data_IF_095918144423
#
_entry.id   IF_095918144423
#
_cell.length_a   1.000
_cell.length_b   1.000
_cell.length_c   1.000
_cell.angle_alpha   90.00
_cell.angle_beta   90.00
_cell.angle_gamma   90.00
#
_symmetry.space_group_name_H-M   'P 1'
#
loop_
_entity.id
_entity.type
_entity.pdbx_description
1 polymer ?
#
# COMPACT_ATOMS: atom_id res chain seq x y z
N UNK A 1 -58.21 3.48 -13.03
CA UNK A 1 -58.04 2.55 -11.86
C UNK A 1 -57.13 1.65 -11.34
N UNK A 2 -56.64 0.77 -12.52
CA UNK A 2 -56.07 -0.59 -12.25
C UNK A 2 -54.55 -0.28 -12.40
N UNK A 3 -53.71 1.17 -11.81
CA UNK A 3 -52.46 0.74 -12.54
C UNK A 3 -52.21 1.15 -11.03
N UNK A 4 -52.71 1.55 -10.09
CA UNK A 4 -52.39 2.12 -8.30
C UNK A 4 -52.44 0.87 -7.57
N UNK A 5 -53.31 -0.53 -8.29
CA UNK A 5 -53.32 -1.37 -6.93
C UNK A 5 -52.03 -2.21 -7.51
N UNK A 6 -51.62 -2.62 -8.10
CA UNK A 6 -50.09 -3.60 -8.86
C UNK A 6 -48.75 -3.29 -8.29
N UNK A 7 -48.90 -1.81 -7.67
CA UNK A 7 -47.70 -1.14 -6.95
C UNK A 7 -47.96 -1.20 -5.75
N UNK A 8 -49.05 -0.98 -5.50
CA UNK A 8 -49.50 -1.32 -4.17
C UNK A 8 -49.14 -3.18 -3.30
N UNK A 9 -49.44 -4.14 -4.22
CA UNK A 9 -49.38 -5.15 -4.05
C UNK A 9 -47.42 -5.42 -4.33
N UNK A 10 -47.09 -5.05 -4.92
CA UNK A 10 -45.15 -5.13 -5.46
C UNK A 10 -44.79 -4.66 -3.83
N UNK A 11 -45.28 -3.55 -3.23
CA UNK A 11 -44.45 -2.55 -2.30
C UNK A 11 -44.83 -3.52 -1.46
N UNK A 12 -46.03 -3.93 -1.06
CA UNK A 12 -46.26 -4.94 0.12
C UNK A 12 -45.45 -6.22 -0.09
N UNK A 13 -44.97 -7.20 -1.14
CA UNK A 13 -44.36 -8.38 -0.98
C UNK A 13 -42.62 -7.77 -0.79
N UNK A 14 -42.02 -6.62 -1.31
CA UNK A 14 -41.05 -6.46 -1.19
C UNK A 14 -40.86 -6.04 0.26
N UNK A 15 -41.75 -5.42 1.09
CA UNK A 15 -41.45 -5.00 2.52
C UNK A 15 -42.23 -6.36 3.53
N UNK A 16 -42.24 -7.30 3.15
CA UNK A 16 -42.42 -8.44 3.83
C UNK A 16 -41.18 -9.37 3.45
N UNK A 17 -40.14 -9.59 2.25
CA UNK A 17 -38.94 -10.06 1.99
C UNK A 17 -37.98 -9.55 2.93
N UNK A 18 -38.19 -7.96 3.13
CA UNK A 18 -37.38 -7.61 3.97
C UNK A 18 -37.21 -7.31 5.55
N UNK A 19 -38.71 -7.93 6.03
CA UNK A 19 -39.02 -8.22 7.04
C UNK A 19 -38.18 -9.43 7.63
N UNK A 20 -38.29 -10.63 6.84
CA UNK A 20 -38.06 -12.07 6.95
C UNK A 20 -36.19 -12.17 7.15
N UNK A 21 -35.32 -11.16 6.33
CA UNK A 21 -33.87 -10.87 6.31
C UNK A 21 -33.67 -10.52 8.00
N UNK A 22 -34.42 -9.66 8.67
CA UNK A 22 -33.88 -9.30 9.74
C UNK A 22 -33.96 -10.10 11.15
N UNK A 23 -34.61 -11.30 10.81
CA UNK A 23 -34.35 -12.65 11.83
C UNK A 23 -33.26 -13.74 11.42
N UNK A 24 -32.52 -13.18 10.61
CA UNK A 24 -31.44 -14.46 10.67
C UNK A 24 -30.24 -14.12 11.94
N UNK A 25 -30.17 -15.47 12.62
CA UNK A 25 -29.58 -15.51 13.67
C UNK A 25 -28.12 -15.20 13.97
N UNK A 26 -27.43 -14.81 14.94
CA UNK A 26 -26.41 -14.68 15.19
C UNK A 26 -25.81 -15.70 15.76
N UNK A 27 -24.61 -16.33 15.67
CA UNK A 27 -23.76 -17.36 16.60
C UNK A 27 -22.53 -16.83 16.40
N UNK A 28 -21.75 -16.40 16.84
CA UNK A 28 -20.52 -16.43 16.68
C UNK A 28 -19.82 -15.50 18.36
N UNK A 29 -19.47 -16.31 19.02
CA UNK A 29 -18.76 -16.83 20.30
C UNK A 29 -18.00 -15.39 20.70
N UNK A 30 -17.94 -15.04 22.39
CA UNK A 30 -16.80 -14.00 22.30
C UNK A 30 -15.71 -14.17 22.68
N UNK A 31 -15.03 -13.71 22.65
CA UNK A 31 -13.61 -14.26 23.02
C UNK A 31 -13.14 -13.63 24.50
N UNK A 32 -12.60 -14.81 25.22
CA UNK A 32 -11.80 -14.75 26.53
C UNK A 32 -10.68 -14.08 26.47
N UNK A 33 -9.95 -13.32 26.54
CA UNK A 33 -8.87 -12.88 27.14
C UNK A 33 -8.24 -13.64 28.36
N UNK A 34 -6.79 -13.92 28.18
CA UNK A 34 -6.00 -14.42 29.25
C UNK A 34 -5.37 -15.39 29.80
N UNK A 35 -4.30 -16.01 29.56
CA UNK A 35 -3.63 -16.36 30.91
C UNK A 35 -3.39 -17.53 31.21
N UNK A 36 -2.04 -18.10 31.07
CA UNK A 36 -1.12 -19.04 31.99
C UNK A 36 -1.17 -20.41 31.75
N UNK A 37 0.25 -21.15 31.54
CA UNK A 37 0.80 -22.31 32.08
C UNK A 37 0.55 -23.92 31.18
N UNK A 38 1.38 -23.80 30.54
CA UNK A 38 1.73 -25.24 29.89
C UNK A 38 3.25 -25.50 30.64
N UNK A 39 3.11 -26.48 31.77
CA UNK A 39 4.62 -27.22 32.37
C UNK A 39 4.54 -27.99 31.95
N UNK A 40 5.67 -28.20 30.90
CA UNK A 40 6.16 -29.99 30.71
C UNK A 40 7.74 -29.36 30.25
N UNK A 41 8.81 -29.93 30.27
CA UNK A 41 9.48 -30.97 31.29
C UNK A 41 10.89 -30.83 31.41
N UNK A 42 11.82 -31.31 32.12
CA UNK A 42 13.19 -31.62 31.85
C UNK A 42 14.44 -30.81 31.77
N UNK A 43 14.75 -30.05 32.16
CA UNK A 43 16.20 -30.05 32.48
C UNK A 43 17.07 -31.19 32.23
N UNK A 44 18.25 -31.86 31.57
CA UNK A 44 19.35 -31.61 32.15
C UNK A 44 20.49 -30.51 31.92
N UNK A 45 21.49 -30.50 32.70
CA UNK A 45 22.53 -29.52 32.94
C UNK A 45 23.60 -29.66 31.35
N UNK A 46 23.41 -28.76 30.86
CA UNK A 46 24.76 -28.18 30.29
C UNK A 46 25.85 -28.04 31.15
N UNK A 47 26.97 -28.97 31.56
CA UNK A 47 28.31 -28.58 31.99
C UNK A 47 28.29 -27.72 31.18
N UNK A 48 29.46 -26.31 32.27
CA UNK A 48 30.17 -25.55 31.68
C UNK A 48 31.68 -25.88 31.10
N UNK A 49 31.62 -26.03 29.82
CA UNK A 49 33.19 -26.06 29.35
C UNK A 49 34.27 -24.99 29.80
N UNK A 50 34.88 -24.79 30.68
CA UNK A 50 35.98 -23.83 30.95
C UNK A 50 36.76 -23.47 29.87
N UNK A 51 36.59 -22.49 29.59
CA UNK A 51 37.58 -20.98 29.45
C UNK A 51 38.82 -21.57 29.34
N UNK A 52 39.91 -21.95 28.62
CA UNK A 52 41.53 -21.69 28.75
C UNK A 52 41.54 -21.16 27.75
N UNK A 53 42.09 -19.35 27.85
CA UNK A 53 42.59 -18.48 26.91
C UNK A 53 44.11 -18.12 27.59
N UNK A 54 44.93 -19.10 27.02
CA UNK A 54 46.34 -18.57 27.06
C UNK A 54 47.32 -18.92 26.38
N UNK A 55 47.77 -17.52 24.98
CA UNK A 55 49.01 -17.19 25.46
C UNK A 55 49.20 -16.03 24.78
N UNK A 56 50.28 -15.63 25.29
CA UNK A 56 50.85 -13.64 24.87
C UNK A 56 51.22 -13.85 23.11
N UNK A 57 51.05 -12.33 22.96
CA UNK A 57 51.82 -11.44 22.44
C UNK A 57 52.70 -12.01 21.00
N UNK A 58 51.89 -11.65 20.31
CA UNK A 58 52.84 -10.88 18.84
C UNK A 58 52.24 -10.17 17.45
N UNK A 59 52.56 -8.84 17.18
CA UNK A 59 51.63 -7.93 16.38
C UNK A 59 51.89 -8.72 14.89
N UNK A 60 51.04 -9.06 14.27
CA UNK A 60 51.15 -9.34 12.78
C UNK A 60 49.99 -8.74 12.09
N UNK A 61 50.09 -7.71 10.79
CA UNK A 61 48.91 -6.97 10.05
C UNK A 61 48.46 -7.96 9.37
N UNK A 62 47.11 -7.93 8.38
CA UNK A 62 46.59 -8.31 7.40
C UNK A 62 45.50 -9.02 7.38
N UNK A 63 44.01 -8.18 7.53
CA UNK A 63 43.58 -8.28 5.97
C UNK A 63 42.59 -8.86 5.76
N UNK A 64 41.58 -9.52 5.29
CA UNK A 64 41.02 -10.19 4.52
C UNK A 64 40.03 -9.38 4.13
N UNK A 65 40.22 -9.05 2.62
CA UNK A 65 39.70 -8.33 1.51
C UNK A 65 38.59 -10.09 1.25
N UNK A 66 37.00 -9.85 1.24
CA UNK A 66 36.55 -10.83 0.02
C UNK A 66 34.83 -10.50 0.68
N UNK A 67 34.14 -9.41 0.41
CA UNK A 67 32.73 -9.29 0.20
C UNK A 67 32.65 -8.47 -0.76
N UNK A 68 32.46 -9.87 -1.94
CA UNK A 68 32.56 -9.55 -3.61
C UNK A 68 31.36 -8.54 -3.85
N UNK A 69 32.04 -7.49 -4.24
CA UNK A 69 31.76 -6.82 -5.40
C UNK A 69 30.05 -6.80 -6.21
N UNK A 70 28.83 -6.52 -5.06
CA UNK A 70 27.81 -6.03 -6.92
C UNK A 70 27.59 -4.55 -6.45
N UNK A 71 28.58 -3.94 -6.71
CA UNK A 71 28.73 -2.75 -8.16
C UNK A 71 27.86 -3.50 -9.56
N UNK A 72 26.90 -3.66 -9.46
CA UNK A 72 25.78 -3.77 -10.73
C UNK A 72 25.51 -2.59 -10.72
N UNK A 73 26.06 -1.18 -11.33
CA UNK A 73 25.74 -0.47 -11.91
C UNK A 73 25.07 -1.25 -13.59
N UNK A 74 24.13 -1.63 -13.45
CA UNK A 74 23.29 -1.98 -14.86
C UNK A 74 22.65 -0.44 -14.68
N UNK A 75 22.97 0.39 -15.39
CA UNK A 75 22.09 1.52 -15.74
C UNK A 75 20.85 1.22 -16.02
N UNK A 76 19.76 0.73 -15.81
CA UNK A 76 18.61 0.57 -16.07
C UNK A 76 17.91 1.21 -17.59
N UNK A 77 18.70 -0.03 -18.42
CA UNK A 77 18.34 0.63 -20.05
C UNK A 77 16.65 0.57 -20.27
N UNK A 78 16.15 0.18 -18.98
CA UNK A 78 14.84 -0.20 -19.20
C UNK A 78 14.18 0.75 -17.93
N UNK A 79 13.74 1.67 -17.84
CA UNK A 79 12.78 1.75 -16.50
C UNK A 79 11.96 0.72 -15.38
N UNK A 80 12.07 0.32 -14.66
CA UNK A 80 11.24 -0.68 -14.18
C UNK A 80 10.25 0.04 -13.45
N UNK A 81 9.13 -0.30 -13.38
CA UNK A 81 8.22 0.41 -12.32
C UNK A 81 8.48 0.53 -11.15
N UNK A 82 9.44 0.17 -10.33
CA UNK A 82 10.34 0.42 -9.21
C UNK A 82 10.90 1.78 -9.33
N UNK A 83 11.18 2.31 -10.77
CA UNK A 83 11.57 3.72 -10.42
C UNK A 83 10.54 4.58 -10.19
N UNK A 84 9.59 4.42 -9.63
CA UNK A 84 8.47 5.28 -9.27
C UNK A 84 7.72 4.52 -8.18
N UNK A 85 7.43 5.43 -6.72
CA UNK A 85 7.36 5.37 -5.69
C UNK A 85 5.81 6.12 -5.47
N UNK A 86 4.64 5.16 -5.26
CA UNK A 86 3.55 5.47 -4.66
C UNK A 86 3.29 5.51 -3.56
N UNK A 87 3.46 6.53 -2.62
CA UNK A 87 2.75 6.56 -0.87
C UNK A 87 1.74 7.54 -0.69
N UNK A 88 0.71 6.92 0.33
CA UNK A 88 -0.35 7.72 0.80
C UNK A 88 -0.03 7.94 2.10
N UNK A 89 -0.75 8.85 2.98
CA UNK A 89 -0.33 9.32 4.02
C UNK A 89 -1.97 9.88 4.45
N UNK A 90 -2.90 9.36 5.82
CA UNK A 90 -4.18 10.21 6.24
C UNK A 90 -3.71 11.64 6.41
N UNK A 91 -4.35 12.49 6.37
CA UNK A 91 -4.32 13.92 6.36
C UNK A 91 -5.19 13.99 7.60
N UNK A 92 -4.70 14.45 8.77
CA UNK A 92 -5.29 14.83 10.07
C UNK A 92 -6.13 16.43 10.31
N UNK A 93 -7.53 15.72 9.71
CA UNK A 93 -8.59 17.15 10.21
C UNK A 93 -9.78 16.74 11.11
N UNK A 94 -9.82 18.21 11.28
CA UNK A 94 -10.99 18.17 12.63
C UNK A 94 -11.86 17.25 12.47
N UNK A 95 -12.65 17.12 13.52
CA UNK A 95 -13.58 15.62 13.36
C UNK A 95 -15.18 16.19 12.76
N UNK A 96 -15.49 15.40 11.83
CA UNK A 96 -16.77 15.44 11.28
C UNK A 96 -16.65 15.49 9.77
N UNK A 97 -15.58 15.37 9.69
CA UNK A 97 -15.33 15.52 7.59
C UNK A 97 -14.93 14.17 7.03
N UNK A 98 -14.88 13.86 5.53
CA UNK A 98 -14.54 12.66 5.25
C UNK A 98 -13.33 12.81 5.24
N UNK A 99 -12.84 11.39 5.44
CA UNK A 99 -11.07 11.10 5.55
C UNK A 99 -9.95 11.93 4.56
N UNK A 100 -9.26 12.00 4.44
CA UNK A 100 -8.26 13.10 3.59
C UNK A 100 -7.59 12.15 3.37
N UNK A 101 -6.55 11.66 2.09
CA UNK A 101 -5.56 11.46 2.14
C UNK A 101 -4.17 12.31 0.71
N UNK A 102 -3.18 12.18 1.65
CA UNK A 102 -2.13 12.89 0.64
C UNK A 102 -1.22 12.02 -0.06
N UNK A 103 -1.28 12.14 -1.23
CA UNK A 103 -0.48 11.19 -2.22
C UNK A 103 0.55 11.64 -2.81
N UNK A 104 1.70 11.07 -2.84
CA UNK A 104 3.31 11.24 -3.40
C UNK A 104 3.58 10.66 -4.33
N UNK A 105 3.78 10.71 -5.46
CA UNK A 105 4.19 10.14 -6.50
C UNK A 105 5.66 10.38 -6.76
N UNK A 106 6.90 9.64 -6.63
CA UNK A 106 8.08 10.22 -6.92
C UNK A 106 8.71 9.68 -7.43
N UNK A 107 9.36 9.92 -8.98
CA UNK A 107 10.33 9.50 -9.72
C UNK A 107 11.74 9.17 -8.81
N UNK A 108 12.12 7.91 -8.63
CA UNK A 108 13.01 7.82 -7.80
C UNK A 108 14.37 7.63 -8.89
N UNK A 109 13.95 7.45 -9.71
CA UNK A 109 15.35 7.54 -10.93
C UNK A 109 16.19 8.46 -11.21
N UNK A 110 17.82 8.42 -10.88
CA UNK A 110 18.21 9.80 -10.68
C UNK A 110 18.90 10.20 -12.45
N UNK A 111 19.16 9.79 -13.27
CA UNK A 111 19.23 10.09 -14.83
C UNK A 111 17.80 9.55 -15.66
N UNK A 112 17.18 9.81 -15.10
CA UNK A 112 15.68 9.29 -16.39
C UNK A 112 14.57 10.52 -16.28
N UNK A 113 14.13 10.56 -17.12
CA UNK A 113 12.62 11.17 -17.41
C UNK A 113 11.52 10.14 -17.26
N UNK A 114 10.41 9.83 -16.95
CA UNK A 114 9.28 9.15 -16.21
C UNK A 114 8.42 10.14 -17.29
N UNK A 115 7.68 9.30 -18.25
CA UNK A 115 6.41 9.88 -19.22
C UNK A 115 5.17 9.11 -19.29
N UNK A 116 4.36 9.49 -19.51
CA UNK A 116 2.81 8.61 -19.43
C UNK A 116 2.93 7.06 -18.61
N UNK A 117 2.57 7.74 -17.53
CA UNK A 117 2.78 7.16 -16.04
C UNK A 117 0.96 6.60 -15.99
N UNK A 118 1.02 5.78 -15.96
CA UNK A 118 -0.45 5.19 -15.40
C UNK A 118 -0.63 4.39 -14.38
N UNK A 119 -1.36 4.89 -13.18
CA UNK A 119 -1.45 4.11 -12.15
C UNK A 119 -2.43 3.26 -11.77
N UNK A 120 -2.62 1.94 -11.51
CA UNK A 120 -3.70 0.90 -11.14
C UNK A 120 -4.01 2.16 -9.79
N UNK A 121 -5.66 2.44 -9.96
CA UNK A 121 -6.44 3.13 -9.12
C UNK A 121 -8.12 2.78 -8.65
N UNK A 122 -8.34 1.50 -9.11
CA UNK A 122 -9.95 1.16 -9.43
C UNK A 122 -10.62 2.01 -9.74
N UNK A 123 -11.68 1.99 -8.54
CA UNK A 123 -12.54 3.01 -8.76
C UNK A 123 -12.70 4.39 -8.49
N UNK A 124 -11.12 5.02 -8.52
CA UNK A 124 -10.44 6.10 -7.77
C UNK A 124 -11.96 7.15 -8.35
N UNK A 125 -11.99 8.07 -6.70
CA UNK A 125 -13.46 8.74 -6.90
C UNK A 125 -12.76 9.93 -5.33
N UNK A 126 -13.43 11.58 -5.61
CA UNK A 126 -12.82 12.11 -4.39
C UNK A 126 -13.88 13.03 -4.05
N UNK A 127 -13.96 13.10 -2.91
CA UNK A 127 -15.24 14.49 -2.34
C UNK A 127 -14.56 15.98 -2.67
N UNK A 128 -13.42 15.69 -2.77
CA UNK A 128 -12.10 16.89 -3.33
C UNK A 128 -12.13 16.89 -4.61
N UNK A 129 -11.87 18.21 -5.07
CA UNK A 129 -11.43 18.24 -6.50
C UNK A 129 -9.80 17.58 -6.54
N UNK A 130 -9.46 16.83 -7.04
CA UNK A 130 -7.85 16.79 -7.50
C UNK A 130 -7.48 17.59 -8.89
N UNK A 131 -6.83 17.91 -8.97
CA UNK A 131 -6.57 18.35 -10.27
C UNK A 131 -6.22 17.93 -11.18
N UNK A 132 -7.07 17.72 -12.07
CA UNK A 132 -6.90 16.15 -13.33
C UNK A 132 -5.55 16.72 -14.53
N UNK A 133 -4.86 17.95 -14.28
CA UNK A 133 -3.65 18.00 -14.35
C UNK A 133 -2.39 17.02 -13.75
N UNK A 134 -2.43 16.83 -12.86
CA UNK A 134 -1.34 16.06 -11.72
C UNK A 134 -2.08 14.64 -11.96
N UNK A 135 -3.57 14.16 -11.51
CA UNK A 135 -3.77 13.13 -11.48
C UNK A 135 -5.38 12.64 -11.79
N UNK A 136 -5.53 12.48 -13.15
CA UNK A 136 -7.19 11.87 -13.97
C UNK A 136 -7.09 10.56 -13.86
N UNK A 137 -8.47 10.12 -13.81
CA UNK A 137 -8.82 8.61 -13.94
C UNK A 137 -9.06 8.62 -15.25
N UNK A 138 -8.66 8.03 -16.35
CA UNK A 138 -8.94 7.68 -17.63
C UNK A 138 -10.13 6.72 -17.76
N UNK A 139 -10.07 5.44 -17.10
CA UNK A 139 -11.19 4.60 -16.74
C UNK A 139 -11.12 3.44 -15.32
N UNK A 140 -11.96 2.77 -15.45
CA UNK A 140 -12.26 2.20 -13.95
C UNK A 140 -10.33 1.30 -14.12
N UNK A 141 -9.70 1.84 -13.20
CA UNK A 141 -8.56 0.49 -12.96
C UNK A 141 -7.56 2.02 -13.65
N UNK A 142 -7.63 3.11 -14.28
CA UNK A 142 -6.46 3.38 -15.06
C UNK A 142 -6.47 4.62 -14.71
N UNK A 143 -5.57 5.18 -14.13
CA UNK A 143 -5.05 6.73 -14.21
C UNK A 143 -3.99 7.45 -14.32
N UNK A 144 -3.97 8.14 -15.08
CA UNK A 144 -2.94 9.21 -15.97
C UNK A 144 -2.59 9.93 -14.59
N UNK A 145 -1.08 9.75 -14.57
CA UNK A 145 -0.45 11.20 -13.68
C UNK A 145 0.56 12.23 -14.61
N UNK A 146 0.29 13.43 -14.42
CA UNK A 146 0.99 14.62 -15.05
C UNK A 146 0.19 14.46 -16.22
N UNK A 147 -0.96 14.04 -16.81
CA UNK A 147 -1.48 13.84 -18.07
C UNK A 147 -0.61 13.48 -19.32
N UNK A 148 0.16 12.61 -18.93
CA UNK A 148 1.08 12.18 -20.04
C UNK A 148 2.43 12.72 -19.35
N UNK A 149 2.53 13.55 -19.12
CA UNK A 149 3.66 14.23 -19.18
C UNK A 149 4.94 14.37 -18.76
N UNK A 150 6.03 14.23 -18.36
CA UNK A 150 7.53 13.90 -17.85
C UNK A 150 7.38 14.46 -16.21
N UNK A 151 7.90 13.66 -16.10
CA UNK A 151 8.48 13.64 -14.42
C UNK A 151 9.52 13.18 -14.25
N UNK A 152 10.98 14.64 -13.58
CA UNK A 152 11.87 14.98 -14.29
C UNK A 152 12.68 13.96 -12.92
N UNK A 153 14.03 13.42 -13.32
CA UNK A 153 14.97 12.88 -12.03
C UNK A 153 14.78 13.58 -10.66
N UNK A 154 14.52 13.07 -9.81
CA UNK A 154 14.19 13.02 -8.09
C UNK A 154 12.29 14.17 -8.06
N UNK A 155 11.73 14.14 -8.98
CA UNK A 155 10.45 14.71 -9.29
C UNK A 155 9.61 14.41 -8.56
N UNK A 156 8.70 15.00 -7.70
CA UNK A 156 7.56 14.60 -6.82
C UNK A 156 5.95 15.28 -7.15
N UNK A 157 5.10 14.42 -7.57
CA UNK A 157 3.95 14.90 -7.35
C UNK A 157 2.98 15.02 -6.28
N UNK A 158 2.68 16.06 -5.70
CA UNK A 158 1.53 15.64 -4.45
C UNK A 158 0.11 16.30 -4.95
N UNK A 159 -0.69 15.16 -4.55
CA UNK A 159 -2.25 16.39 -4.51
C UNK A 159 -2.44 15.08 -3.15
N UNK A 160 -3.87 15.72 -2.37
CA UNK A 160 -4.86 15.05 -2.11
C UNK A 160 -6.02 14.62 -2.56
N UNK A 161 -7.11 13.61 -1.90
CA UNK A 161 -8.41 13.15 -2.29
C UNK A 161 -9.12 12.75 -0.88
N UNK A 162 -10.25 12.57 -0.83
CA UNK A 162 -10.95 12.86 0.35
C UNK A 162 -11.76 11.30 -0.04
N UNK A 163 -11.89 10.43 0.98
CA UNK A 163 -13.01 9.30 0.49
C UNK A 163 -12.94 8.69 1.86
N UNK A 164 -13.73 7.69 1.46
CA UNK A 164 -14.15 7.26 2.62
C UNK A 164 -13.33 6.38 3.19
N UNK A 165 -12.46 5.81 2.17
CA UNK A 165 -11.11 4.28 2.16
C UNK A 165 -10.48 5.23 1.85
N UNK A 166 -9.13 4.67 2.49
CA UNK A 166 -7.67 4.53 1.30
C UNK A 166 -7.77 3.85 0.03
N UNK A 167 -7.19 4.22 -1.29
CA UNK A 167 -7.34 3.52 -2.32
C UNK A 167 -5.84 2.70 -2.57
N UNK A 168 -6.15 1.58 -2.91
CA UNK A 168 -4.70 0.88 -3.22
C UNK A 168 -4.21 1.39 -4.52
N UNK A 169 -3.19 2.21 -4.24
CA UNK A 169 -2.66 2.91 -5.62
C UNK A 169 -1.01 2.48 -5.61
N UNK A 170 -0.79 1.84 -7.54
CA UNK A 170 0.21 1.25 -7.46
C UNK A 170 0.78 1.66 -9.08
N UNK A 171 1.70 1.89 -9.45
CA UNK A 171 2.09 1.69 -10.86
C UNK A 171 1.81 0.53 -11.66
N UNK A 172 1.23 1.02 -12.56
CA UNK A 172 0.24 -0.22 -13.64
C UNK A 172 1.54 0.03 -14.89
N UNK A 173 1.96 1.20 -14.95
CA UNK A 173 2.89 0.76 -16.41
C UNK A 173 3.74 3.02 -17.20
N UNK A 174 5.15 2.80 -16.80
CA UNK A 174 5.33 4.24 -17.31
C UNK A 174 6.15 3.58 -18.09
N UNK A 175 6.44 4.54 -19.24
CA UNK A 175 7.43 5.18 -19.90
C UNK A 175 8.43 5.60 -19.88
N UNK A 176 10.27 5.19 -20.12
CA UNK A 176 10.88 6.68 -19.54
C UNK A 176 12.05 6.38 -20.76
N UNK A 177 12.16 7.79 -20.44
CA UNK A 177 14.11 8.22 -21.44
C UNK A 177 14.84 8.67 -20.68
N UNK A 178 15.88 7.82 -20.67
CA UNK A 178 17.37 8.15 -20.21
C UNK A 178 18.17 8.89 -20.86
N UNK A 179 18.82 10.03 -20.47
CA UNK A 179 19.17 10.89 -21.13
C UNK A 179 21.20 11.10 -20.82
#
# INVERSE_FOLDING_TARGET
MAYSQKRAAAMAAIVSILLFVVAGVVAGDPPPSSSSAAKDDKTPAAHARKLLINTTAAAAVQAVAAAKKRRGSTAPSECSQDAVVVSQAEVVRRPGGVPCYSVTITNTCLSCSVRNLHVSCGEFGSARLVDPSDFRRLAVGDCLVRGGGAVRPGETITFEYSNQFQYDLHVASAACTCG
#
